data_IF_264106680733
#
_entry.id   IF_264106680733
#
_cell.length_a   1.000
_cell.length_b   1.000
_cell.length_c   1.000
_cell.angle_alpha   90.00
_cell.angle_beta   90.00
_cell.angle_gamma   90.00
#
_symmetry.space_group_name_H-M   'P 1'
#
loop_
_entity.id
_entity.type
_entity.pdbx_description
1 polymer ?
#
# COMPACT_ATOMS: atom_id res chain seq x y z
N UNK A 1 -12.58 -39.12 18.78
CA UNK A 1 -12.49 -40.64 18.31
C UNK A 1 -12.16 -41.20 17.66
N UNK A 2 -11.21 -42.03 17.85
CA UNK A 2 -9.82 -42.34 17.32
C UNK A 2 -10.30 -43.08 15.32
N UNK A 3 -9.41 -43.24 14.07
CA UNK A 3 -9.80 -43.95 12.98
C UNK A 3 -9.17 -45.05 13.21
N UNK A 4 -9.60 -46.15 13.37
CA UNK A 4 -9.22 -47.12 13.92
C UNK A 4 -8.83 -47.81 11.97
N UNK A 5 -7.48 -47.92 11.53
CA UNK A 5 -7.11 -48.50 10.36
C UNK A 5 -7.02 -50.04 10.77
N UNK A 6 -7.92 -50.42 10.07
CA UNK A 6 -7.71 -51.98 9.51
C UNK A 6 -6.80 -52.44 9.18
N UNK A 7 -5.54 -53.01 9.57
CA UNK A 7 -4.70 -53.44 9.23
C UNK A 7 -4.39 -55.07 8.90
N UNK A 8 -5.25 -55.14 7.40
CA UNK A 8 -5.19 -56.40 6.44
C UNK A 8 -4.28 -57.57 7.06
N UNK A 9 -3.86 -58.94 7.57
CA UNK A 9 -3.38 -59.46 8.06
C UNK A 9 -2.28 -59.98 6.59
N UNK A 10 -0.90 -59.92 6.79
CA UNK A 10 0.04 -60.88 5.97
C UNK A 10 -0.37 -61.86 5.01
N UNK A 11 -1.53 -62.75 5.48
CA UNK A 11 -1.89 -63.68 5.21
C UNK A 11 -2.98 -63.64 4.04
N UNK A 12 -3.71 -62.59 4.26
CA UNK A 12 -4.72 -61.78 3.15
C UNK A 12 -4.22 -61.51 1.32
N UNK A 13 -3.00 -60.48 2.35
CA UNK A 13 -2.41 -60.34 1.17
C UNK A 13 -1.89 -61.24 0.19
N UNK A 14 -1.15 -62.23 0.43
CA UNK A 14 -0.46 -63.32 0.09
C UNK A 14 -1.45 -64.40 -0.69
N UNK A 15 -2.65 -64.71 -0.28
CA UNK A 15 -3.49 -65.04 -1.25
C UNK A 15 -4.24 -64.06 -2.21
N UNK A 16 -4.35 -62.77 -1.92
CA UNK A 16 -4.55 -61.68 -3.05
C UNK A 16 -3.61 -61.96 -4.00
N UNK A 17 -2.65 -62.22 -3.63
CA UNK A 17 -1.52 -61.98 -4.85
C UNK A 17 -1.53 -63.48 -5.74
N UNK A 18 -1.91 -64.00 -4.82
CA UNK A 18 -2.00 -65.90 -5.74
C UNK A 18 -3.20 -65.73 -6.29
N UNK A 19 -4.40 -65.16 -6.28
CA UNK A 19 -5.43 -65.05 -7.29
C UNK A 19 -4.50 -63.64 -8.18
N UNK A 20 -4.49 -62.70 -7.82
CA UNK A 20 -3.99 -62.00 -9.52
C UNK A 20 -2.75 -63.01 -10.19
N UNK A 21 -1.82 -63.49 -9.30
CA UNK A 21 -0.95 -64.50 -10.22
C UNK A 21 -1.70 -65.50 -11.56
N UNK A 22 -2.59 -66.17 -10.71
CA UNK A 22 -3.71 -67.16 -11.43
C UNK A 22 -4.55 -66.30 -12.39
N UNK A 23 -5.12 -65.34 -12.10
CA UNK A 23 -5.80 -64.57 -12.97
C UNK A 23 -5.35 -64.43 -14.46
N UNK A 24 -3.63 -63.79 -14.06
CA UNK A 24 -2.54 -63.70 -15.21
C UNK A 24 -2.44 -64.24 -15.72
N UNK A 25 -2.16 -66.04 -15.81
CA UNK A 25 -2.19 -67.03 -16.32
C UNK A 25 -3.07 -67.76 -17.15
N UNK A 26 -4.03 -67.43 -16.59
CA UNK A 26 -5.68 -67.89 -17.23
C UNK A 26 -5.80 -67.05 -18.62
N UNK A 27 -5.50 -65.83 -18.44
CA UNK A 27 -5.81 -64.56 -19.58
C UNK A 27 -4.25 -64.43 -20.67
N UNK A 28 -3.41 -65.64 -19.98
CA UNK A 28 -2.38 -65.82 -21.19
C UNK A 28 -2.44 -67.22 -21.27
N UNK A 29 -3.28 -68.09 -20.99
CA UNK A 29 -3.77 -69.23 -21.79
C UNK A 29 -4.56 -68.94 -22.70
N UNK A 30 -5.82 -68.28 -22.79
CA UNK A 30 -6.83 -67.67 -23.11
C UNK A 30 -6.43 -66.46 -24.34
N UNK A 31 -5.55 -66.24 -24.32
CA UNK A 31 -4.61 -65.39 -25.47
C UNK A 31 -3.68 -66.39 -26.62
N UNK A 32 -2.95 -67.49 -25.93
CA UNK A 32 -2.70 -68.37 -26.41
C UNK A 32 -3.34 -69.44 -27.55
N UNK A 33 -5.00 -70.03 -26.88
CA UNK A 33 -5.64 -70.14 -28.33
C UNK A 33 -6.55 -69.66 -29.21
N UNK A 34 -6.34 -68.46 -28.80
CA UNK A 34 -6.95 -67.29 -29.68
C UNK A 34 -6.30 -66.81 -31.10
N UNK A 35 -5.48 -67.63 -31.43
CA UNK A 35 -5.15 -66.66 -32.52
C UNK A 35 -4.34 -65.78 -32.78
N UNK A 36 -3.60 -65.20 -32.34
CA UNK A 36 -3.77 -63.73 -32.34
C UNK A 36 -2.26 -63.44 -33.05
N UNK A 37 -2.54 -63.10 -34.46
CA UNK A 37 -0.95 -62.18 -35.36
C UNK A 37 0.40 -61.92 -34.18
N UNK A 38 1.44 -62.72 -34.37
CA UNK A 38 2.33 -62.09 -33.45
C UNK A 38 2.37 -60.83 -33.54
N UNK A 39 2.34 -60.03 -32.46
CA UNK A 39 2.29 -58.38 -32.03
C UNK A 39 3.67 -57.72 -31.32
N UNK A 40 5.11 -59.00 -31.88
CA UNK A 40 6.07 -59.08 -31.33
C UNK A 40 7.31 -59.09 -32.18
N UNK A 41 8.29 -58.79 -32.37
CA UNK A 41 9.60 -58.67 -32.99
C UNK A 41 9.73 -59.95 -32.23
N UNK A 42 11.05 -61.14 -33.05
CA UNK A 42 11.65 -61.86 -32.59
C UNK A 42 12.67 -61.98 -31.10
N UNK A 43 12.80 -60.85 -31.09
CA UNK A 43 13.58 -60.44 -29.66
C UNK A 43 12.84 -59.99 -28.69
N UNK A 44 11.54 -60.35 -28.74
CA UNK A 44 10.44 -60.07 -27.88
C UNK A 44 9.64 -58.74 -27.47
N UNK A 45 10.25 -57.42 -28.50
CA UNK A 45 9.77 -56.24 -28.76
C UNK A 45 8.50 -56.37 -28.89
N UNK A 46 7.70 -55.37 -28.47
CA UNK A 46 6.11 -54.99 -29.02
C UNK A 46 6.35 -54.41 -30.76
N UNK A 47 5.53 -54.92 -31.37
CA UNK A 47 5.27 -53.98 -32.60
C UNK A 47 4.54 -52.91 -32.45
N UNK A 48 5.56 -51.37 -32.79
CA UNK A 48 4.35 -50.27 -32.40
C UNK A 48 4.43 -49.81 -33.62
N UNK A 49 2.55 -49.52 -34.31
CA UNK A 49 1.79 -49.37 -35.21
C UNK A 49 1.92 -47.82 -34.86
N UNK A 50 2.82 -46.97 -35.60
CA UNK A 50 2.90 -45.62 -35.28
C UNK A 50 1.90 -44.68 -36.28
N UNK A 51 0.87 -44.98 -37.26
CA UNK A 51 -0.93 -44.67 -36.68
C UNK A 51 -1.45 -45.08 -36.59
N UNK A 52 -2.10 -43.74 -35.95
CA UNK A 52 -3.14 -43.74 -35.12
C UNK A 52 -4.33 -43.47 -36.26
N UNK A 53 -5.31 -43.94 -36.16
CA UNK A 53 -6.85 -44.24 -37.36
C UNK A 53 -7.63 -42.77 -37.04
N UNK A 54 -7.75 -42.59 -38.42
CA UNK A 54 -8.45 -40.40 -38.13
C UNK A 54 -9.38 -40.68 -37.38
N UNK A 55 -10.32 -41.78 -37.36
CA UNK A 55 -11.38 -41.64 -35.97
C UNK A 55 -10.60 -41.04 -34.50
N UNK A 56 -9.37 -41.29 -34.02
CA UNK A 56 -9.20 -41.28 -33.29
C UNK A 56 -8.22 -39.89 -33.01
N UNK A 57 -7.76 -39.13 -34.43
CA UNK A 57 -7.35 -38.17 -34.36
C UNK A 57 -8.40 -36.92 -33.77
N UNK A 58 -8.08 -36.63 -32.32
CA UNK A 58 -8.69 -35.45 -31.18
C UNK A 58 -8.27 -34.26 -32.51
N UNK A 59 -9.37 -33.97 -32.78
CA UNK A 59 -9.71 -32.24 -33.57
C UNK A 59 -9.11 -31.03 -32.67
N UNK A 60 -8.16 -30.52 -33.16
CA UNK A 60 -7.64 -29.62 -32.81
C UNK A 60 -8.43 -28.40 -32.46
N UNK A 61 -9.01 -28.47 -31.10
CA UNK A 61 -9.73 -27.04 -30.80
C UNK A 61 -8.70 -26.16 -30.21
N UNK A 62 -8.53 -25.19 -30.86
CA UNK A 62 -7.92 -24.08 -30.92
C UNK A 62 -7.95 -23.39 -29.08
N UNK A 63 -7.51 -23.33 -28.31
CA UNK A 63 -8.04 -23.34 -27.01
C UNK A 63 -7.56 -21.82 -26.98
N UNK A 64 -9.00 -20.72 -26.89
CA UNK A 64 -8.95 -19.55 -26.33
C UNK A 64 -8.96 -19.35 -25.18
N UNK A 65 -8.21 -18.68 -24.77
CA UNK A 65 -8.10 -18.70 -23.18
C UNK A 65 -9.36 -17.90 -22.95
N UNK A 66 -10.28 -18.39 -21.57
CA UNK A 66 -11.83 -17.39 -21.68
C UNK A 66 -11.17 -16.07 -20.69
N UNK A 67 -11.66 -15.26 -21.51
CA UNK A 67 -11.87 -13.38 -20.70
C UNK A 67 -11.54 -13.94 -19.86
N UNK A 68 -10.39 -13.27 -19.06
CA UNK A 68 -9.88 -13.24 -17.65
C UNK A 68 -10.41 -11.82 -17.25
N UNK A 69 -11.08 -11.42 -16.88
CA UNK A 69 -11.54 -10.28 -16.62
C UNK A 69 -13.11 -9.53 -17.12
N UNK A 70 -13.59 -8.65 -16.42
CA UNK A 70 -14.69 -7.69 -16.58
C UNK A 70 -14.12 -6.66 -18.07
N UNK A 71 -15.17 -6.92 -19.01
CA UNK A 71 -15.31 -6.46 -20.49
C UNK A 71 -14.91 -4.83 -20.08
N UNK A 72 -13.42 -4.22 -20.72
CA UNK A 72 -12.95 -3.08 -20.57
C UNK A 72 -14.15 -1.57 -20.74
N UNK A 73 -15.18 -1.81 -21.60
CA UNK A 73 -16.22 -1.22 -21.71
C UNK A 73 -17.32 -0.76 -20.34
N UNK A 74 -17.57 -2.21 -20.15
CA UNK A 74 -18.68 -2.61 -18.71
C UNK A 74 -17.70 -1.58 -17.60
N UNK A 75 -16.52 -1.93 -17.84
CA UNK A 75 -15.43 -1.57 -16.41
C UNK A 75 -15.13 0.25 -16.29
N UNK A 76 -15.25 0.39 -17.45
CA UNK A 76 -15.42 2.01 -17.70
C UNK A 76 -16.78 2.56 -17.43
N UNK A 77 -17.80 2.17 -17.64
CA UNK A 77 -19.28 2.49 -17.30
C UNK A 77 -18.98 2.79 -15.78
N UNK A 78 -18.88 1.56 -15.43
CA UNK A 78 -19.32 1.29 -13.88
C UNK A 78 -18.59 2.14 -13.20
N UNK A 79 -17.31 2.21 -13.31
CA UNK A 79 -16.41 3.37 -12.86
C UNK A 79 -16.59 4.71 -12.93
N UNK A 80 -16.95 5.48 -13.92
CA UNK A 80 -17.71 6.56 -14.33
C UNK A 80 -19.01 6.89 -13.67
N UNK A 81 -19.83 6.08 -13.72
CA UNK A 81 -21.23 5.81 -13.08
C UNK A 81 -21.08 5.57 -11.35
N UNK A 82 -20.12 5.31 -10.87
CA UNK A 82 -20.10 4.58 -9.43
C UNK A 82 -20.95 5.08 -8.45
N UNK A 83 -20.85 6.70 -8.61
CA UNK A 83 -21.63 7.80 -7.98
C UNK A 83 -23.10 7.43 -7.75
N UNK A 84 -23.56 7.79 -9.32
CA UNK A 84 -25.20 7.15 -9.83
C UNK A 84 -25.87 6.43 -9.57
N UNK A 85 -25.36 4.99 -9.28
CA UNK A 85 -25.48 3.74 -9.32
C UNK A 85 -26.79 3.63 -8.65
N UNK A 86 -28.33 2.86 -8.64
CA UNK A 86 -29.00 2.71 -7.85
C UNK A 86 -28.85 1.10 -7.85
N UNK A 87 -29.34 1.02 -6.46
CA UNK A 87 -29.32 -0.11 -5.48
C UNK A 87 -29.34 -1.48 -6.40
N UNK A 88 -30.21 -1.66 -7.05
CA UNK A 88 -30.93 -2.47 -8.51
C UNK A 88 -30.02 -2.75 -9.41
N UNK A 89 -29.16 -1.77 -9.79
CA UNK A 89 -27.81 -1.71 -10.85
C UNK A 89 -26.89 -2.26 -9.72
N UNK A 90 -26.48 -2.10 -8.54
CA UNK A 90 -25.32 -2.43 -8.04
C UNK A 90 -25.29 -4.13 -7.83
N UNK A 91 -26.80 -4.42 -7.67
CA UNK A 91 -27.37 -6.02 -7.28
C UNK A 91 -26.83 -6.75 -8.23
N UNK A 92 -27.21 -5.99 -9.44
CA UNK A 92 -26.81 -6.69 -10.70
C UNK A 92 -25.48 -6.75 -10.98
N UNK A 93 -24.56 -5.99 -10.92
CA UNK A 93 -23.50 -5.42 -11.15
C UNK A 93 -22.47 -6.77 -10.58
N UNK A 94 -22.65 -6.88 -8.99
CA UNK A 94 -22.55 -7.43 -7.86
C UNK A 94 -22.30 -8.76 -8.10
N UNK A 95 -24.04 -9.69 -8.59
CA UNK A 95 -23.86 -10.48 -9.31
C UNK A 95 -22.97 -11.40 -10.54
N UNK A 96 -23.26 -10.12 -11.28
CA UNK A 96 -22.11 -10.47 -12.69
C UNK A 96 -20.76 -10.65 -12.01
N UNK A 97 -20.08 -10.29 -11.21
CA UNK A 97 -18.94 -10.86 -10.65
C UNK A 97 -18.85 -11.61 -9.13
N UNK A 98 -20.18 -12.36 -9.29
CA UNK A 98 -19.73 -13.00 -8.26
C UNK A 98 -20.00 -12.90 -6.89
N UNK A 99 -19.77 -11.61 -7.03
CA UNK A 99 -20.20 -11.02 -5.09
C UNK A 99 -21.65 -11.06 -4.50
N UNK A 100 -21.84 -10.66 -3.39
CA UNK A 100 -22.97 -10.81 -2.37
C UNK A 100 -23.81 -9.68 -3.19
N UNK A 101 -24.87 -9.57 -3.46
CA UNK A 101 -26.15 -8.63 -3.64
C UNK A 101 -26.82 -8.88 -2.11
N UNK A 102 -26.51 -9.02 -1.23
CA UNK A 102 -26.94 -8.32 0.02
C UNK A 102 -26.80 -6.99 0.83
N UNK A 103 -27.42 -6.34 1.88
CA UNK A 103 -27.34 -5.31 2.42
C UNK A 103 -28.08 -4.12 1.73
N UNK A 104 -27.42 -2.79 2.64
CA UNK A 104 -27.57 -1.44 2.19
C UNK A 104 -27.65 -1.43 0.87
N UNK A 105 -27.92 -0.15 0.87
CA UNK A 105 -27.11 0.75 -0.52
C UNK A 105 -25.92 1.09 -0.11
N UNK A 106 -25.32 1.60 1.34
CA UNK A 106 -24.03 1.86 1.29
C UNK A 106 -23.05 0.53 1.60
N UNK A 107 -23.63 -0.34 1.75
CA UNK A 107 -23.08 -1.88 1.77
C UNK A 107 -22.57 -2.08 0.41
N UNK A 108 -23.61 -2.28 -0.16
CA UNK A 108 -23.39 -2.61 -1.68
C UNK A 108 -22.65 -1.93 -2.63
N UNK A 109 -22.71 -0.58 -2.33
CA UNK A 109 -22.14 0.49 -2.66
C UNK A 109 -20.28 0.37 -2.70
N UNK A 110 -20.03 -0.28 -1.28
CA UNK A 110 -18.37 -0.09 -0.70
C UNK A 110 -17.92 -1.17 -1.54
N UNK A 111 -18.78 -2.77 -1.46
CA UNK A 111 -18.76 -3.80 -2.28
C UNK A 111 -18.50 -3.56 -3.69
N UNK A 112 -19.39 -2.90 -4.08
CA UNK A 112 -18.52 -2.92 -5.32
C UNK A 112 -17.61 -2.08 -5.93
N UNK A 113 -17.58 -0.37 -5.44
CA UNK A 113 -16.42 0.18 -5.20
C UNK A 113 -15.08 -0.53 -5.09
N UNK A 114 -15.07 -1.64 -4.16
CA UNK A 114 -13.76 -1.85 -4.11
C UNK A 114 -13.34 -3.17 -4.91
N UNK A 115 -14.34 -3.31 -5.73
CA UNK A 115 -13.99 -4.99 -6.83
C UNK A 115 -13.65 -3.42 -8.32
N UNK A 116 -14.53 -2.73 -8.27
CA UNK A 116 -14.36 -2.07 -9.79
C UNK A 116 -13.44 -1.07 -9.72
N UNK A 117 -12.92 -0.73 -8.98
CA UNK A 117 -11.38 0.21 -8.54
C UNK A 117 -10.54 -0.75 -8.81
N UNK A 118 -10.16 -1.65 -7.66
CA UNK A 118 -9.30 -2.32 -8.07
C UNK A 118 -8.83 -3.31 -9.57
N UNK A 119 -10.47 -3.98 -10.13
CA UNK A 119 -10.12 -4.26 -11.35
C UNK A 119 -9.92 -2.63 -12.43
N UNK A 120 -10.07 -1.54 -12.38
CA UNK A 120 -10.07 -0.68 -13.19
C UNK A 120 -9.08 -0.16 -13.50
N UNK A 121 -7.50 -0.31 -11.50
CA UNK A 121 -6.94 0.22 -11.49
C UNK A 121 -5.81 -1.18 -12.05
N UNK A 122 -5.57 -2.42 -12.60
CA UNK A 122 -5.05 -3.47 -12.92
C UNK A 122 -5.11 -2.98 -15.03
N UNK A 123 -6.53 -2.77 -15.37
CA UNK A 123 -7.21 -2.43 -16.49
C UNK A 123 -6.19 -1.31 -17.08
N UNK A 124 -5.84 -0.24 -15.98
CA UNK A 124 -5.41 1.21 -16.53
C UNK A 124 -4.04 0.97 -16.43
N UNK A 125 -3.02 0.09 -15.81
CA UNK A 125 -1.76 -0.83 -16.06
C UNK A 125 -1.64 -1.41 -16.90
N UNK A 126 -3.00 -2.14 -17.32
CA UNK A 126 -2.17 -2.80 -18.78
C UNK A 126 -2.73 -2.18 -20.18
N UNK A 127 -3.82 -0.98 -20.22
CA UNK A 127 -3.88 -0.37 -21.49
C UNK A 127 -3.59 1.14 -21.79
N UNK A 128 -2.90 1.86 -20.59
CA UNK A 128 -2.51 3.37 -20.79
C UNK A 128 -0.61 2.75 -21.39
N UNK A 129 -0.23 2.21 -22.24
CA UNK A 129 0.91 1.54 -22.84
C UNK A 129 2.23 2.64 -23.88
N UNK A 130 1.69 3.72 -23.22
CA UNK A 130 2.80 4.74 -23.60
C UNK A 130 3.25 5.17 -22.76
N UNK A 131 3.30 5.17 -21.32
CA UNK A 131 4.07 5.44 -20.66
C UNK A 131 4.76 4.56 -19.28
N UNK A 132 4.66 3.32 -19.24
CA UNK A 132 4.82 2.58 -18.07
C UNK A 132 6.07 2.01 -19.06
N UNK A 133 7.48 1.81 -18.01
CA UNK A 133 8.50 0.94 -18.64
C UNK A 133 8.20 -0.27 -18.01
N UNK A 134 7.97 -1.21 -19.18
CA UNK A 134 8.05 -2.59 -19.14
C UNK A 134 9.52 -3.02 -18.72
N UNK A 135 9.34 -3.16 -17.41
CA UNK A 135 10.60 -3.88 -16.53
C UNK A 135 10.56 -2.22 -15.33
N UNK A 136 10.70 -2.34 -14.26
CA UNK A 136 11.70 -1.41 -13.01
C UNK A 136 10.02 -1.12 -11.90
N UNK A 137 9.97 0.08 -12.12
CA UNK A 137 9.54 0.98 -11.13
C UNK A 137 7.96 0.70 -10.98
N UNK A 138 7.21 -0.29 -9.75
CA UNK A 138 5.83 -0.17 -9.27
C UNK A 138 5.20 1.05 -8.88
N UNK A 139 6.23 1.71 -8.15
CA UNK A 139 5.60 3.11 -7.61
C UNK A 139 4.44 3.97 -8.81
N UNK A 140 5.72 3.71 -10.27
CA UNK A 140 5.00 5.11 -11.44
C UNK A 140 3.55 4.17 -12.14
N UNK A 141 3.12 3.52 -11.48
CA UNK A 141 2.15 2.42 -12.02
C UNK A 141 1.01 3.29 -11.28
N UNK A 142 0.88 4.47 -9.60
CA UNK A 142 0.34 4.78 -8.62
C UNK A 142 0.57 6.15 -9.10
N UNK A 143 1.58 6.86 -9.14
CA UNK A 143 2.38 8.44 -8.94
C UNK A 143 2.75 8.51 -9.69
N UNK A 144 2.50 9.71 -10.14
CA UNK A 144 3.44 10.38 -11.22
C UNK A 144 5.09 11.60 -10.37
N UNK A 145 4.28 11.86 -9.11
CA UNK A 145 4.93 12.60 -8.32
C UNK A 145 5.27 11.93 -6.80
N UNK A 146 6.14 11.88 -6.39
CA UNK A 146 6.29 12.04 -4.68
C UNK A 146 7.21 13.40 -4.21
N UNK A 147 6.00 14.04 -3.46
CA UNK A 147 6.28 15.29 -2.35
C UNK A 147 6.99 14.98 -1.17
N UNK A 148 8.17 14.70 -0.50
CA UNK A 148 8.53 14.55 0.18
C UNK A 148 8.95 15.28 1.73
N UNK A 149 8.02 15.40 2.65
CA UNK A 149 7.88 16.76 3.76
C UNK A 149 8.77 16.28 5.11
N UNK A 150 9.12 17.34 5.64
CA UNK A 150 9.84 16.70 7.00
C UNK A 150 9.33 18.06 7.58
N UNK A 151 8.97 18.71 8.90
CA UNK A 151 8.58 19.85 9.09
C UNK A 151 9.36 20.06 10.37
N UNK A 152 10.15 20.92 10.62
CA UNK A 152 10.43 21.74 11.80
C UNK A 152 9.60 22.31 12.42
N UNK A 153 9.09 22.16 13.61
CA UNK A 153 8.67 22.81 14.71
C UNK A 153 8.84 23.51 16.03
N UNK A 154 8.41 24.38 16.67
CA UNK A 154 8.47 24.99 18.18
C UNK A 154 8.67 23.34 19.14
N UNK A 155 9.47 23.60 20.08
CA UNK A 155 10.08 23.04 20.85
C UNK A 155 10.61 22.96 22.13
N UNK A 156 10.30 22.30 23.02
CA UNK A 156 11.38 21.99 24.06
C UNK A 156 12.11 21.37 24.49
N UNK A 157 12.82 20.62 25.54
CA UNK A 157 13.65 20.25 25.73
C UNK A 157 13.07 18.32 26.38
N UNK A 158 12.61 19.07 27.27
CA UNK A 158 11.66 17.99 28.31
C UNK A 158 9.90 17.89 28.34
N UNK A 159 9.19 18.77 27.42
CA UNK A 159 7.69 19.06 27.42
C UNK A 159 7.31 17.98 26.15
N UNK A 160 6.55 17.08 27.03
CA UNK A 160 5.73 16.09 25.65
C UNK A 160 4.64 16.77 24.94
N UNK A 161 4.08 17.43 26.31
CA UNK A 161 2.45 17.69 26.18
C UNK A 161 2.51 19.63 25.93
N UNK A 162 3.80 19.85 24.89
CA UNK A 162 4.28 21.21 24.35
C UNK A 162 3.31 21.63 22.95
N UNK A 163 2.71 22.58 23.05
CA UNK A 163 1.74 23.29 21.46
C UNK A 163 2.64 23.26 20.85
N UNK A 164 3.24 22.65 19.50
CA UNK A 164 3.67 22.64 18.77
C UNK A 164 3.44 23.46 17.73
N UNK A 165 4.00 24.61 17.01
CA UNK A 165 3.95 25.05 15.93
C UNK A 165 5.06 24.85 14.73
N UNK A 166 4.51 24.31 13.53
CA UNK A 166 5.45 24.70 12.46
C UNK A 166 6.00 25.69 12.23
N UNK A 167 7.60 25.54 12.16
CA UNK A 167 8.72 26.74 11.80
C UNK A 167 8.81 26.77 10.34
N UNK A 168 9.15 25.33 10.21
CA UNK A 168 10.05 25.31 8.45
C UNK A 168 8.53 24.26 8.28
N UNK A 169 8.65 24.73 6.44
CA UNK A 169 7.70 23.65 5.57
C UNK A 169 8.53 23.94 4.44
N UNK A 170 9.21 22.47 4.34
CA UNK A 170 10.23 22.06 3.50
C UNK A 170 8.90 21.39 2.37
N UNK A 171 9.47 21.20 1.02
CA UNK A 171 8.68 20.10 0.06
C UNK A 171 9.81 19.95 -0.92
N UNK A 172 10.11 18.62 -1.03
CA UNK A 172 10.74 17.81 -2.17
C UNK A 172 10.34 17.38 -3.20
N UNK A 173 9.89 17.75 -4.36
CA UNK A 173 9.67 16.81 -5.58
C UNK A 173 10.03 15.87 -6.33
N UNK A 174 9.91 14.78 -6.63
CA UNK A 174 10.72 13.62 -6.66
C UNK A 174 9.81 13.13 -8.43
N UNK A 175 10.17 12.89 -9.16
CA UNK A 175 9.73 12.24 -10.56
C UNK A 175 9.92 10.94 -10.71
N UNK A 176 8.85 10.17 -10.30
CA UNK A 176 8.65 9.22 -9.96
C UNK A 176 9.02 8.26 -11.15
N UNK A 177 9.11 8.06 -12.38
CA UNK A 177 9.29 7.83 -13.98
C UNK A 177 10.97 7.80 -14.17
N UNK A 178 11.23 9.45 -14.26
CA UNK A 178 12.84 9.81 -14.53
C UNK A 178 13.13 9.24 -12.60
N UNK A 179 13.33 9.16 -11.75
CA UNK A 179 13.11 8.64 -10.37
C UNK A 179 14.82 9.58 -9.64
N UNK A 180 14.41 11.25 -9.98
CA UNK A 180 15.11 12.07 -9.52
C UNK A 180 14.20 13.08 -8.82
N UNK A 181 15.21 13.78 -7.70
CA UNK A 181 14.56 15.49 -7.86
C UNK A 181 14.17 16.06 -8.71
N UNK A 182 13.17 16.58 -9.20
CA UNK A 182 13.10 17.67 -10.12
C UNK A 182 12.76 19.26 -9.04
N UNK A 183 12.26 19.83 -8.35
CA UNK A 183 12.31 20.69 -7.31
C UNK A 183 12.03 20.78 -5.77
N UNK A 184 12.22 22.07 -5.60
CA UNK A 184 11.99 21.85 -3.93
C UNK A 184 11.68 23.27 -3.44
N UNK A 185 10.88 23.39 -2.55
CA UNK A 185 10.01 24.59 -1.92
C UNK A 185 10.61 24.37 -0.24
N UNK A 186 10.61 25.31 0.06
CA UNK A 186 11.05 25.60 1.31
C UNK A 186 10.17 27.31 2.06
N UNK A 187 9.35 27.25 3.09
CA UNK A 187 9.57 28.78 3.35
C UNK A 187 9.41 28.24 5.02
N UNK A 188 9.84 29.52 5.92
CA UNK A 188 9.71 29.50 7.39
C UNK A 188 8.34 29.74 7.68
N UNK A 189 7.70 29.66 8.98
CA UNK A 189 6.55 29.80 9.33
C UNK A 189 6.68 30.84 10.35
N UNK A 190 5.58 31.73 10.46
CA UNK A 190 5.86 32.40 12.12
C UNK A 190 4.89 32.28 13.42
N UNK A 191 5.33 31.49 13.99
CA UNK A 191 4.74 30.82 14.86
C UNK A 191 3.50 32.29 15.96
N UNK A 192 2.42 31.42 16.10
CA UNK A 192 1.40 32.88 16.78
C UNK A 192 1.70 32.47 18.53
N UNK A 193 0.88 31.29 19.07
CA UNK A 193 1.21 30.51 20.02
C UNK A 193 2.26 30.96 20.84
N UNK A 194 3.53 30.61 20.19
CA UNK A 194 4.73 30.82 21.16
C UNK A 194 5.66 31.50 20.07
N UNK A 195 5.41 32.55 19.85
CA UNK A 195 6.76 32.92 19.09
C UNK A 195 7.83 33.36 19.13
N UNK A 196 8.50 33.43 20.44
CA UNK A 196 9.67 32.96 20.93
C UNK A 196 10.26 31.94 20.82
N UNK A 197 10.79 31.41 20.33
CA UNK A 197 11.94 30.30 19.72
C UNK A 197 12.54 29.68 21.50
N UNK A 198 12.61 29.05 21.73
CA UNK A 198 13.30 28.47 23.05
C UNK A 198 14.67 28.14 22.37
N UNK A 199 15.82 28.73 23.07
CA UNK A 199 17.40 28.01 22.92
C UNK A 199 17.79 26.52 22.62
N UNK A 200 16.86 25.74 22.97
CA UNK A 200 17.21 24.24 22.85
C UNK A 200 16.64 24.42 21.14
N UNK A 201 15.61 24.95 21.14
CA UNK A 201 14.94 24.39 19.67
C UNK A 201 15.57 25.65 18.43
N UNK A 202 16.46 26.52 18.65
CA UNK A 202 17.03 27.30 17.91
C UNK A 202 18.48 26.38 17.26
N UNK A 203 19.02 25.94 18.99
CA UNK A 203 20.14 24.95 19.06
C UNK A 203 19.64 23.73 17.90
N UNK A 204 19.04 22.86 18.02
CA UNK A 204 18.01 21.31 17.24
C UNK A 204 18.50 21.25 15.90
N UNK A 205 17.41 23.02 15.51
CA UNK A 205 17.07 23.01 14.12
C UNK A 205 17.58 23.80 13.62
N UNK A 206 18.53 24.65 13.94
CA UNK A 206 19.27 25.82 13.22
C UNK A 206 18.44 27.19 13.00
N UNK A 207 17.32 26.92 13.08
CA UNK A 207 15.83 28.20 12.42
C UNK A 207 16.44 29.68 13.92
N UNK A 208 16.77 30.68 13.50
CA UNK A 208 17.06 31.76 13.85
C UNK A 208 15.62 32.68 14.28
N UNK A 209 15.46 33.35 15.95
CA UNK A 209 14.38 34.01 15.92
C UNK A 209 14.02 35.33 14.52
N UNK A 210 15.12 35.45 14.15
CA UNK A 210 14.88 36.52 12.58
C UNK A 210 14.26 35.67 11.49
N UNK A 211 14.58 34.98 11.21
CA UNK A 211 13.39 33.46 10.26
C UNK A 211 12.51 33.74 10.40
N UNK A 212 11.82 33.51 11.80
CA UNK A 212 10.42 33.07 11.79
C UNK A 212 9.80 34.62 11.99
N UNK A 213 10.35 35.70 12.70
CA UNK A 213 9.98 36.75 13.17
C UNK A 213 9.47 37.50 11.39
N UNK A 214 9.98 37.40 10.43
CA UNK A 214 10.23 37.69 8.83
C UNK A 214 8.81 36.54 8.19
N UNK A 215 8.87 35.72 8.88
CA UNK A 215 8.10 34.94 8.07
C UNK A 215 6.40 35.01 7.96
N UNK A 216 6.01 34.09 6.74
CA UNK A 216 4.46 34.30 6.89
C UNK A 216 4.01 33.70 8.40
N UNK A 217 2.40 33.75 8.37
CA UNK A 217 2.09 32.58 9.29
C UNK A 217 1.33 31.39 8.27
N UNK A 218 1.04 30.52 9.63
CA UNK A 218 1.12 28.82 8.35
C UNK A 218 -0.18 29.43 7.69
N UNK A 219 -1.39 29.97 7.50
CA UNK A 219 -2.70 30.11 6.49
C UNK A 219 -1.44 30.49 5.09
N UNK A 220 -0.55 31.49 5.44
CA UNK A 220 0.05 31.95 4.38
C UNK A 220 1.34 31.34 3.31
N UNK A 221 2.27 30.76 4.33
CA UNK A 221 2.73 29.56 3.84
C UNK A 221 2.41 28.19 3.29
N UNK A 222 1.12 27.72 4.12
CA UNK A 222 0.53 26.92 2.76
C UNK A 222 0.15 27.21 1.80
N UNK A 223 -0.40 28.16 1.78
CA UNK A 223 -1.15 29.05 0.22
C UNK A 223 0.04 29.13 -1.11
N UNK A 224 1.07 29.36 -0.44
CA UNK A 224 3.07 29.32 -1.05
C UNK A 224 3.25 27.95 -1.32
N UNK A 225 3.06 26.85 -0.47
CA UNK A 225 2.94 25.77 -0.73
C UNK A 225 2.16 25.18 -1.92
N UNK A 226 0.62 25.38 -2.17
CA UNK A 226 -0.36 25.01 -2.73
C UNK A 226 0.13 25.50 -4.50
N UNK A 227 0.63 27.16 -4.03
CA UNK A 227 0.75 28.12 -5.62
C UNK A 227 2.08 27.07 -6.26
N UNK A 228 3.14 26.81 -5.29
CA UNK A 228 4.42 25.78 -5.86
C UNK A 228 4.06 24.28 -6.28
N UNK A 229 3.19 24.07 -5.90
CA UNK A 229 2.35 22.37 -6.28
C UNK A 229 1.58 22.53 -7.57
N UNK A 230 0.51 23.63 -7.85
CA UNK A 230 -0.31 24.12 -8.64
C UNK A 230 1.00 24.16 -10.02
N UNK A 231 1.84 24.65 -9.76
CA UNK A 231 3.29 24.66 -10.87
C UNK A 231 3.61 23.77 -11.45
N UNK A 232 3.68 22.58 -10.74
CA UNK A 232 4.20 21.66 -11.31
C UNK A 232 2.71 20.99 -11.43
N UNK A 233 1.28 21.23 -11.77
CA UNK A 233 0.39 20.74 -12.59
C UNK A 233 -0.17 19.86 -11.46
N UNK A 234 0.16 19.81 -9.79
CA UNK A 234 -0.64 18.84 -8.55
C UNK A 234 -1.76 19.74 -8.02
N UNK A 235 -2.36 18.46 -7.90
CA UNK A 235 -4.01 18.88 -7.11
C UNK A 235 -5.10 17.83 -8.09
N UNK A 236 -6.34 18.69 -7.81
CA UNK A 236 -7.57 17.62 -8.29
C UNK A 236 -7.97 17.03 -9.82
N UNK A 237 -6.97 18.29 -10.82
CA UNK A 237 -7.01 17.94 -11.96
C UNK A 237 -5.69 17.69 -12.36
N UNK A 238 -4.15 17.50 -11.54
CA UNK A 238 -3.21 17.26 -12.32
C UNK A 238 -2.81 16.14 -12.57
N UNK A 239 -1.44 15.77 -12.34
CA UNK A 239 -0.73 14.56 -12.20
C UNK A 239 -0.84 13.74 -10.99
N UNK A 240 -1.01 12.97 -10.79
CA UNK A 240 -0.77 11.88 -9.56
C UNK A 240 0.51 12.04 -8.51
N UNK A 241 0.02 12.36 -7.37
CA UNK A 241 0.98 12.53 -6.42
C UNK A 241 0.63 11.69 -5.09
N UNK A 242 1.79 11.67 -3.66
CA UNK A 242 1.26 11.55 -2.64
C UNK A 242 2.45 12.29 -2.35
N UNK A 243 2.24 12.45 -0.69
CA UNK A 243 3.14 12.97 0.31
C UNK A 243 4.29 11.89 0.92
N UNK A 244 5.17 11.58 1.20
CA UNK A 244 6.42 10.85 1.72
C UNK A 244 6.73 11.56 2.66
N UNK A 245 7.24 10.98 4.20
CA UNK A 245 7.46 11.53 5.50
C UNK A 245 8.68 10.34 6.03
N UNK A 246 9.45 10.74 6.94
CA UNK A 246 10.04 9.45 7.50
C UNK A 246 9.53 9.63 8.96
N UNK A 247 8.25 8.73 8.91
CA UNK A 247 7.23 8.60 10.10
C UNK A 247 5.82 9.14 10.43
N UNK A 248 5.08 8.60 11.19
CA UNK A 248 3.79 9.51 11.05
C UNK A 248 3.69 10.83 11.76
N UNK A 249 4.48 11.59 12.33
CA UNK A 249 4.46 13.21 13.02
C UNK A 249 3.71 14.12 12.28
N UNK A 250 4.71 14.50 10.91
CA UNK A 250 4.70 15.24 10.25
C UNK A 250 2.78 15.62 9.46
N UNK A 251 2.23 14.61 8.84
CA UNK A 251 0.58 14.76 8.73
C UNK A 251 0.08 14.60 9.58
N UNK A 252 0.37 13.63 10.38
CA UNK A 252 -0.74 13.03 11.73
C UNK A 252 -1.09 14.13 12.49
N UNK A 253 0.51 14.40 13.61
CA UNK A 253 0.66 15.09 14.57
C UNK A 253 0.42 16.58 14.34
N UNK A 254 1.81 17.08 13.33
CA UNK A 254 2.28 18.30 13.47
C UNK A 254 1.33 19.14 12.85
N UNK A 255 1.03 18.69 11.36
CA UNK A 255 0.30 19.65 9.98
C UNK A 255 -1.54 19.15 10.82
N UNK A 256 -1.81 18.22 11.23
CA UNK A 256 -3.42 18.33 11.59
C UNK A 256 -3.06 19.00 12.83
N UNK A 257 -1.86 19.27 14.17
CA UNK A 257 -2.26 20.43 15.39
C UNK A 257 -2.38 21.73 14.51
N UNK A 258 -1.23 22.30 13.90
CA UNK A 258 -1.30 23.15 13.18
C UNK A 258 -2.40 24.25 12.73
N UNK A 259 -3.35 23.38 12.03
CA UNK A 259 -4.48 23.39 11.48
C UNK A 259 -5.83 23.69 12.27
N UNK A 260 -5.41 23.33 13.95
CA UNK A 260 -6.43 23.23 14.84
C UNK A 260 -6.28 24.75 15.49
N UNK A 261 -4.59 24.88 15.71
CA UNK A 261 -4.14 26.38 16.15
C UNK A 261 -4.36 27.62 15.18
N UNK A 262 -4.06 26.93 13.98
CA UNK A 262 -4.47 28.51 12.98
C UNK A 262 -6.13 28.53 12.62
N UNK A 263 -7.25 27.51 13.47
CA UNK A 263 -8.36 27.66 12.75
C UNK A 263 -8.31 27.57 10.97
N UNK A 264 -8.03 26.47 10.98
CA UNK A 264 -8.09 26.14 8.88
C UNK A 264 -8.71 25.28 8.74
N UNK A 265 -9.88 25.18 9.36
CA UNK A 265 -11.21 24.27 9.26
C UNK A 265 -10.77 22.50 9.65
N UNK A 266 -10.99 22.17 8.26
CA UNK A 266 -9.98 20.76 8.41
C UNK A 266 -9.16 20.82 7.81
N UNK A 267 -8.12 19.51 8.28
CA UNK A 267 -6.96 19.05 7.25
C UNK A 267 -7.47 18.76 6.06
N UNK A 268 -6.98 19.30 5.45
CA UNK A 268 -6.73 18.69 3.97
C UNK A 268 -6.73 17.75 3.11
N UNK A 269 -7.63 16.88 2.28
CA UNK A 269 -7.79 15.59 2.41
C UNK A 269 -6.59 14.39 1.61
N UNK A 270 -5.87 15.52 0.76
CA UNK A 270 -4.61 14.86 -0.16
C UNK A 270 -3.79 14.90 1.46
N UNK A 271 -3.56 15.47 2.47
CA UNK A 271 -3.08 15.66 3.73
C UNK A 271 -3.25 14.20 4.51
N UNK A 272 -4.34 14.23 4.38
CA UNK A 272 -5.14 12.68 5.50
C UNK A 272 -4.47 11.04 4.76
N UNK A 273 -3.63 11.04 3.63
CA UNK A 273 -3.12 9.79 3.51
C UNK A 273 -1.70 10.05 3.12
N UNK A 274 -0.59 9.33 3.26
CA UNK A 274 1.24 9.32 2.97
C UNK A 274 1.32 7.92 3.15
N UNK A 275 2.37 8.26 2.33
CA UNK A 275 3.20 7.02 2.89
C UNK A 275 4.87 7.02 3.95
N UNK A 276 5.10 6.51 4.67
CA UNK A 276 5.52 6.41 5.78
C UNK A 276 6.82 5.88 5.09
N UNK A 277 7.49 6.67 4.89
CA UNK A 277 8.89 5.46 4.16
C UNK A 277 9.53 4.54 4.72
N UNK A 278 9.89 4.96 6.34
CA UNK A 278 9.81 3.97 7.62
C UNK A 278 9.46 3.01 7.66
N UNK A 279 8.19 2.45 7.34
CA UNK A 279 7.43 1.62 7.41
C UNK A 279 7.37 0.86 6.18
N UNK A 280 7.55 1.05 5.09
CA UNK A 280 8.00 0.32 3.67
C UNK A 280 9.11 -0.10 4.02
N UNK A 281 10.19 0.44 4.62
CA UNK A 281 12.06 -0.15 4.50
C UNK A 281 11.88 -1.45 5.63
N UNK A 282 11.18 -1.03 7.06
CA UNK A 282 11.07 -2.19 7.96
C UNK A 282 10.34 -3.44 7.42
N UNK A 283 9.43 -3.00 6.23
CA UNK A 283 8.22 -4.41 6.04
C UNK A 283 9.47 -4.86 4.54
N UNK A 284 10.42 -4.28 3.98
CA UNK A 284 10.66 -4.35 2.79
C UNK A 284 12.11 -5.27 2.59
N UNK A 285 12.97 -4.40 3.35
CA UNK A 285 14.14 -4.33 3.53
C UNK A 285 14.61 -5.03 4.92
N UNK A 286 14.68 -4.27 5.87
CA UNK A 286 15.17 -4.56 7.32
C UNK A 286 14.51 -3.95 8.71
N UNK A 287 14.63 -4.55 9.54
CA UNK A 287 14.09 -3.59 11.32
C UNK A 287 14.86 -2.84 11.28
N UNK A 288 15.02 -1.65 11.80
CA UNK A 288 15.69 -0.39 12.09
C UNK A 288 16.09 -0.81 13.80
N UNK A 289 17.63 -0.31 13.78
CA UNK A 289 18.33 -0.83 15.13
C UNK A 289 18.11 0.61 15.74
N UNK A 290 17.59 0.20 17.46
CA UNK A 290 17.12 1.59 17.88
C UNK A 290 18.69 1.29 18.82
N UNK A 291 19.14 2.16 19.49
CA UNK A 291 19.85 2.59 20.52
C UNK A 291 21.66 2.69 20.35
N UNK A 292 21.26 2.92 18.79
CA UNK A 292 23.06 3.14 18.65
C UNK A 292 23.24 4.38 18.04
N UNK A 293 22.67 5.52 18.62
CA UNK A 293 22.64 7.00 18.72
C UNK A 293 22.60 7.60 17.19
N UNK A 294 21.58 6.59 15.51
CA UNK A 294 21.17 7.33 15.03
C UNK A 294 20.23 7.24 14.68
N UNK A 295 19.47 8.27 13.82
CA UNK A 295 17.83 8.55 13.46
C UNK A 295 17.43 7.56 12.42
N UNK A 296 16.40 7.36 12.54
CA UNK A 296 15.55 6.15 11.48
C UNK A 296 16.18 6.76 10.07
N UNK A 297 15.87 7.79 9.66
CA UNK A 297 16.53 8.18 8.64
C UNK A 297 18.21 8.24 8.24
N UNK A 298 19.04 7.74 9.02
CA UNK A 298 20.36 7.94 8.97
C UNK A 298 20.52 5.98 9.22
N UNK A 299 20.31 5.52 9.98
CA UNK A 299 19.68 4.08 9.67
C UNK A 299 19.69 3.80 8.17
N UNK A 300 18.65 3.73 7.98
CA UNK A 300 17.98 3.87 6.25
C UNK A 300 19.28 3.76 5.35
N UNK A 301 19.50 5.37 5.22
CA UNK A 301 20.51 5.89 4.24
C UNK A 301 22.20 4.84 4.54
N UNK A 302 22.70 4.64 5.61
CA UNK A 302 23.59 3.93 6.47
C UNK A 302 23.44 2.57 5.52
N UNK A 303 21.83 1.99 5.63
CA UNK A 303 22.20 0.53 4.78
C UNK A 303 22.14 0.97 3.45
N UNK A 304 22.02 1.73 2.35
CA UNK A 304 22.36 1.72 0.76
C UNK A 304 24.06 2.26 0.78
N UNK A 305 25.11 2.44 1.99
CA UNK A 305 25.88 3.32 1.84
C UNK A 305 25.89 4.87 1.29
N UNK A 306 24.37 5.35 1.95
CA UNK A 306 24.34 7.21 1.59
C UNK A 306 25.03 7.69 3.02
N UNK A 307 25.68 8.70 2.94
CA UNK A 307 26.01 9.58 4.33
C UNK A 307 24.52 10.27 3.81
N UNK A 308 23.89 10.82 5.25
CA UNK A 308 22.92 12.38 5.69
C UNK A 308 23.81 13.79 4.60
N UNK A 309 23.05 13.99 3.62
CA UNK A 309 23.79 15.44 3.09
C UNK A 309 22.80 16.34 4.34
N UNK A 310 23.58 17.63 4.02
CA UNK A 310 23.23 18.69 4.68
C UNK A 310 23.05 18.74 6.42
N UNK A 311 22.36 19.96 7.32
CA UNK A 311 22.23 19.46 8.47
C UNK A 311 21.27 18.70 9.22
N UNK A 312 20.74 18.16 9.77
CA UNK A 312 20.18 17.39 10.74
C UNK A 312 18.97 18.40 11.33
N UNK A 313 17.83 17.57 11.54
CA UNK A 313 16.97 19.00 12.31
C UNK A 313 17.16 20.07 11.04
N UNK A 314 17.27 20.22 10.26
CA UNK A 314 17.41 21.25 8.84
C UNK A 314 16.17 20.65 8.10
N UNK A 315 14.50 21.34 7.90
CA UNK A 315 13.65 20.35 7.43
C UNK A 315 13.84 19.98 5.47
N UNK A 316 14.56 21.14 5.07
CA UNK A 316 14.47 21.05 4.05
C UNK A 316 15.57 19.99 3.05
N UNK A 317 16.80 19.60 4.14
CA UNK A 317 17.85 18.79 4.00
C UNK A 317 17.12 17.79 4.62
N UNK A 318 16.66 17.24 5.60
CA UNK A 318 15.73 15.96 5.87
C UNK A 318 14.85 15.21 4.98
N UNK A 319 13.97 16.18 4.11
CA UNK A 319 13.08 16.46 3.03
C UNK A 319 13.62 16.05 1.94
N UNK A 320 15.25 16.32 1.66
CA UNK A 320 16.28 15.73 0.60
C UNK A 320 16.59 14.67 0.58
N UNK A 321 16.69 14.13 2.04
CA UNK A 321 17.80 13.29 2.18
C UNK A 321 16.56 11.68 2.53
N UNK A 322 15.07 12.12 2.58
CA UNK A 322 14.01 11.03 2.30
C UNK A 322 13.89 11.02 0.75
N UNK A 323 13.72 12.20 -0.36
CA UNK A 323 14.36 12.28 -1.42
C UNK A 323 15.07 10.86 -1.98
N UNK A 324 16.32 11.12 -1.57
CA UNK A 324 17.27 9.63 -1.71
C UNK A 324 16.70 8.99 -1.17
N UNK A 325 16.65 8.51 -0.19
CA UNK A 325 15.99 7.31 0.22
C UNK A 325 14.47 6.47 -0.90
N UNK A 326 13.91 7.73 -1.51
CA UNK A 326 12.66 6.99 -2.04
C UNK A 326 13.16 6.64 -3.40
N UNK A 327 14.29 7.04 -3.69
CA UNK A 327 14.88 6.58 -5.36
C UNK A 327 15.62 5.66 -5.06
N UNK A 328 16.41 5.60 -4.07
CA UNK A 328 16.81 4.18 -3.96
C UNK A 328 15.87 2.66 -3.83
N UNK A 329 14.81 3.21 -3.14
CA UNK A 329 14.06 2.16 -3.16
C UNK A 329 12.94 1.88 -3.93
N UNK A 330 13.07 2.79 -5.11
CA UNK A 330 12.73 2.68 -6.21
C UNK A 330 13.49 2.04 -7.36
N UNK A 331 14.53 2.30 -7.16
CA UNK A 331 15.76 1.58 -8.32
C UNK A 331 15.68 0.05 -7.49
N UNK A 332 15.77 -0.42 -6.00
CA UNK A 332 15.47 -1.58 -5.69
C UNK A 332 14.13 -2.58 -6.39
N UNK A 333 13.49 -1.71 -7.09
CA UNK A 333 12.11 -1.94 -7.22
C UNK A 333 11.31 -2.24 -5.99
N UNK A 334 11.22 -1.77 -4.86
CA UNK A 334 10.17 -1.41 -4.30
C UNK A 334 9.18 -0.56 -4.08
N UNK A 335 8.21 -1.06 -4.36
CA UNK A 335 7.04 -0.27 -4.61
C UNK A 335 6.68 0.94 -3.55
N UNK A 336 6.70 1.78 -3.68
CA UNK A 336 6.20 3.21 -2.66
C UNK A 336 4.80 2.94 -2.92
N UNK A 337 4.10 3.01 -1.84
CA UNK A 337 2.68 3.22 -1.78
C UNK A 337 1.85 3.39 -0.10
N UNK A 338 0.41 4.55 -0.60
CA UNK A 338 0.13 4.72 0.64
C UNK A 338 -0.10 3.87 1.34
N UNK A 339 0.65 3.86 2.87
CA UNK A 339 0.40 2.68 3.83
C UNK A 339 -0.05 3.30 5.45
N UNK A 340 -0.37 5.06 5.30
CA UNK A 340 -1.26 5.31 6.56
C UNK A 340 -1.66 6.08 6.18
N UNK A 341 -3.03 6.57 6.79
CA UNK A 341 -4.56 7.69 7.02
C UNK A 341 -4.74 8.05 7.84
N UNK A 342 -5.55 9.19 8.06
CA UNK A 342 -6.45 9.34 9.05
C UNK A 342 -7.62 9.54 9.22
N UNK A 343 -8.32 8.90 10.25
CA UNK A 343 -10.00 8.47 10.27
C UNK A 343 -10.33 9.35 11.55
N UNK A 344 -11.70 9.69 11.27
CA UNK A 344 -12.30 10.08 12.48
C UNK A 344 -12.79 8.72 13.17
N UNK A 345 -13.06 7.68 12.32
CA UNK A 345 -13.35 6.28 13.16
C UNK A 345 -12.20 5.93 14.06
N UNK A 346 -12.65 5.56 15.55
CA UNK A 346 -12.16 5.18 16.05
C UNK A 346 -11.95 3.65 15.89
N UNK A 347 -10.45 3.13 16.63
CA UNK A 347 -9.88 2.14 16.17
C UNK A 347 -10.20 1.08 17.81
N UNK A 348 -11.42 1.05 18.29
CA UNK A 348 -11.33 0.10 19.43
C UNK A 348 -10.43 -0.54 20.00
N UNK A 349 -10.15 -1.08 19.29
CA UNK A 349 -8.91 -2.14 19.73
C UNK A 349 -7.33 -1.51 20.47
N UNK A 350 -7.11 -0.53 19.35
CA UNK A 350 -5.74 0.18 19.06
C UNK A 350 -6.01 1.04 20.48
N UNK A 351 -7.18 1.86 20.56
CA UNK A 351 -7.71 2.63 22.19
C UNK A 351 -7.53 2.01 23.04
N UNK A 352 -7.94 0.53 23.30
CA UNK A 352 -7.66 -0.27 24.20
C UNK A 352 -5.85 -0.52 24.79
N UNK A 353 -5.60 -0.97 23.31
CA UNK A 353 -4.67 -1.44 23.16
C UNK A 353 -4.04 -0.13 24.41
N UNK A 354 -3.76 0.70 23.88
CA UNK A 354 -3.24 2.53 24.67
C UNK A 354 -3.97 2.30 25.82
N UNK A 355 -4.44 2.45 26.23
CA UNK A 355 -5.40 1.93 27.60
C UNK A 355 -4.59 1.21 28.49
N UNK A 356 -4.45 -0.21 27.84
CA UNK A 356 -3.34 -1.11 28.49
C UNK A 356 -2.68 -0.64 28.83
N UNK A 357 -1.76 0.07 27.57
CA UNK A 357 -0.36 0.68 27.81
C UNK A 357 -0.42 1.54 28.93
N UNK A 358 -1.05 2.68 28.95
CA UNK A 358 -1.80 3.17 29.67
C UNK A 358 -1.58 2.91 31.43
N UNK A 359 -2.08 2.12 31.38
CA UNK A 359 -2.04 1.25 32.88
C UNK A 359 -1.08 0.77 33.22
N UNK A 360 0.32 0.75 32.53
CA UNK A 360 1.62 0.72 33.64
C UNK A 360 2.16 1.75 33.44
N UNK A 361 2.75 2.00 34.51
CA UNK A 361 3.39 3.27 34.81
C UNK A 361 4.43 3.90 33.63
N UNK A 362 4.54 3.51 32.67
CA UNK A 362 5.04 3.72 31.20
C UNK A 362 5.15 4.19 30.31
N UNK A 363 3.15 4.79 30.99
CA UNK A 363 2.92 5.14 29.19
C UNK A 363 1.69 5.98 29.46
N UNK A 364 1.47 6.79 30.39
CA UNK A 364 1.48 8.51 30.54
C UNK A 364 2.56 9.19 29.92
N UNK A 365 3.46 8.81 29.86
CA UNK A 365 4.52 9.52 29.15
C UNK A 365 5.19 9.75 27.72
N UNK A 366 4.71 8.50 26.86
CA UNK A 366 4.99 8.68 25.41
C UNK A 366 4.28 9.82 24.47
N UNK A 367 4.86 10.42 24.19
CA UNK A 367 4.24 11.68 22.86
C UNK A 367 3.39 11.05 22.42
N UNK A 368 3.11 9.53 21.46
CA UNK A 368 2.32 9.19 20.58
C UNK A 368 1.18 9.45 21.48
N UNK A 369 0.99 8.56 22.87
CA UNK A 369 0.18 8.62 23.18
C UNK A 369 -0.95 10.06 24.12
N UNK A 370 -0.16 11.03 24.17
CA UNK A 370 -0.65 11.95 24.53
C UNK A 370 -1.61 12.60 23.19
N UNK A 371 -0.71 12.79 22.16
CA UNK A 371 -1.04 13.13 20.72
C UNK A 371 -2.46 12.08 19.92
N UNK A 372 -2.24 11.10 20.33
CA UNK A 372 -3.34 10.16 20.07
C UNK A 372 -4.56 10.31 20.69
N UNK A 373 -4.85 10.66 21.92
CA UNK A 373 -6.07 11.34 23.06
C UNK A 373 -6.46 12.78 21.94
N UNK A 374 -5.72 13.82 22.36
CA UNK A 374 -5.96 15.18 21.61
C UNK A 374 -6.14 15.16 20.19
N UNK A 375 -5.49 14.73 19.28
CA UNK A 375 -6.14 14.99 17.48
C UNK A 375 -7.39 14.06 17.34
N UNK A 376 -8.20 14.98 16.83
CA UNK A 376 -9.22 14.33 16.57
C UNK A 376 -9.00 13.32 15.28
N UNK A 377 -8.36 12.75 14.46
CA UNK A 377 -7.96 12.34 13.55
C UNK A 377 -7.16 11.00 13.75
N UNK A 378 -7.55 10.22 13.85
CA UNK A 378 -7.02 8.86 14.40
C UNK A 378 -5.80 8.22 13.07
N UNK A 379 -4.66 7.69 13.39
CA UNK A 379 -4.05 7.39 12.24
C UNK A 379 -3.75 5.93 12.36
N UNK A 380 -4.66 5.52 11.37
CA UNK A 380 -4.72 3.86 10.81
C UNK A 380 -3.76 3.09 9.59
N UNK A 381 -3.66 2.39 9.43
CA UNK A 381 -2.62 1.64 8.48
C UNK A 381 -3.61 1.64 7.04
N UNK A 382 -2.84 1.62 5.74
CA UNK A 382 -3.41 1.38 4.65
C UNK A 382 -3.40 0.27 4.03
N UNK A 383 -3.82 -1.06 4.11
CA UNK A 383 -3.82 -2.47 3.74
C UNK A 383 -2.93 -2.52 2.12
N UNK A 384 -2.58 -3.41 1.45
CA UNK A 384 -2.41 -3.17 -0.01
C UNK A 384 -3.74 -3.47 -0.39
N UNK A 385 -4.78 -3.76 -0.07
CA UNK A 385 -6.45 -3.84 -0.65
C UNK A 385 -7.14 -2.70 -0.38
N UNK A 386 -6.98 -2.08 0.05
CA UNK A 386 -7.56 -0.95 0.41
C UNK A 386 -6.17 0.16 -0.59
N UNK A 387 -5.37 0.06 -0.46
CA UNK A 387 -4.55 0.90 -1.59
C UNK A 387 -5.11 0.65 -3.12
N UNK A 388 -5.14 -1.17 -3.38
CA UNK A 388 -5.52 -0.95 -4.92
C UNK A 388 -7.05 -0.96 -5.10
N UNK A 389 -7.76 -0.39 -4.19
CA UNK A 389 -9.32 -0.48 -4.46
C UNK A 389 -9.13 0.79 -4.19
N UNK A 390 -8.18 1.82 -3.83
CA UNK A 390 -8.48 3.24 -3.43
C UNK A 390 -9.78 3.65 -2.19
N UNK A 391 -9.63 2.58 -1.54
CA UNK A 391 -10.33 3.12 -0.70
C UNK A 391 -9.78 3.94 0.63
N UNK A 392 -8.52 4.12 0.55
CA UNK A 392 -8.03 5.00 1.53
C UNK A 392 -8.48 6.61 1.15
N UNK A 393 -9.05 6.49 -0.46
CA UNK A 393 -9.54 8.02 -0.58
C UNK A 393 -10.83 8.34 -0.22
N UNK A 394 -11.35 7.30 0.23
CA UNK A 394 -12.96 7.66 0.85
C UNK A 394 -13.21 8.73 2.08
N UNK A 395 -13.66 9.36 1.93
CA UNK A 395 -13.56 10.84 2.94
C UNK A 395 -14.87 10.38 3.88
N UNK A 396 -14.56 9.62 5.05
CA UNK A 396 -15.74 9.45 6.07
C UNK A 396 -16.27 10.84 6.74
N UNK A 397 -15.42 11.75 6.82
CA UNK A 397 -16.11 13.18 6.87
C UNK A 397 -17.00 13.85 5.63
N UNK A 398 -16.69 13.77 4.74
CA UNK A 398 -17.56 14.40 3.50
C UNK A 398 -18.79 13.72 3.17
N UNK A 399 -18.81 12.40 3.51
CA UNK A 399 -20.04 11.21 3.43
C UNK A 399 -21.22 11.94 4.58
N UNK A 400 -21.12 12.69 5.41
CA UNK A 400 -21.77 13.05 6.81
C UNK A 400 -22.62 14.58 6.02
N UNK A 401 -22.24 15.18 4.63
CA UNK A 401 -22.99 16.17 4.06
C UNK A 401 -23.99 15.99 3.43
N UNK A 402 -24.18 14.34 3.06
CA UNK A 402 -25.80 13.82 2.12
C UNK A 402 -26.44 13.35 2.92
N UNK A 403 -26.83 13.43 4.56
CA UNK A 403 -28.00 13.14 5.21
C UNK A 403 -28.85 14.33 5.42
#
# INVERSE_FOLDING_TARGET
MCCDVLESSPKELAEYYEKLLNISDELDGKRRSNGCSSTHNPDGTAIIRTSVPPENVLKHVEYEEPPKGIEAETLTDVMRRLHSLTAAEMRTLLKQVHQSGQGTKKQLRARLRRYYRKEFSMYRMLHDGDCVPRFGNKTARHFDYLVAIDFECTCVEVIYDYPHEIIEFPAVLIDVRQMRIVDTFRTFVRPEKNPTLDPFCIQLTGISQEMVDSAPVFKDAYRLFRDWMTQHNLGDSGYRYAFVTDGPHDLWKFFQFQCILSNFGTVPHDCRHFINIKRIFEQRVMKLVKGNGQSGIQNMLAHYNLSFEGQKHCGLDDSINIARLCIKLMQDKIELRINQRMTQRQDRNEDRRLEELAKSDKADASDYHIWHRKLPLKLRQVTRDEFLSEEYLDCDSCDELDE
#
